data_IF_591242263084
#
_entry.id   IF_591242263084
#
_cell.length_a   1.000
_cell.length_b   1.000
_cell.length_c   1.000
_cell.angle_alpha   90.00
_cell.angle_beta   90.00
_cell.angle_gamma   90.00
#
_symmetry.space_group_name_H-M   'P 1'
#
loop_
_entity.id
_entity.type
_entity.pdbx_description
1 polymer ?
#
# COMPACT_ATOMS: atom_id res chain seq x y z
N UNK A 1 -49.82 19.84 11.96
CA UNK A 1 -48.49 19.92 12.89
C UNK A 1 -47.61 20.31 11.98
N UNK A 2 -46.74 21.24 12.20
CA UNK A 2 -45.20 21.55 12.44
C UNK A 2 -44.14 20.91 11.21
N UNK A 3 -43.86 21.80 10.43
CA UNK A 3 -42.33 21.82 9.73
C UNK A 3 -41.35 21.35 9.86
N UNK A 4 -40.58 20.87 9.00
CA UNK A 4 -39.10 21.36 9.41
C UNK A 4 -38.84 20.54 7.97
N UNK A 5 -38.70 21.40 6.43
CA UNK A 5 -37.27 21.31 6.46
C UNK A 5 -36.47 21.24 5.47
N UNK A 6 -36.96 21.03 4.23
CA UNK A 6 -36.06 20.05 3.10
C UNK A 6 -35.56 21.62 2.15
N UNK A 7 -34.79 21.93 2.90
CA UNK A 7 -34.22 23.02 1.84
C UNK A 7 -33.23 22.73 1.35
N UNK A 8 -32.75 22.30 -0.62
CA UNK A 8 -32.04 22.16 -1.03
C UNK A 8 -30.60 22.97 -1.23
N UNK A 9 -29.49 23.00 -0.86
CA UNK A 9 -28.46 23.49 -0.81
C UNK A 9 -27.92 22.63 -2.24
N UNK A 10 -27.82 24.03 -3.14
CA UNK A 10 -27.06 23.93 -4.85
C UNK A 10 -26.33 24.49 -4.30
N UNK A 11 -24.99 24.07 -5.61
CA UNK A 11 -23.97 24.66 -6.05
C UNK A 11 -22.97 23.88 -6.07
N UNK A 12 -21.97 23.38 -6.47
CA UNK A 12 -21.87 23.11 -8.00
C UNK A 12 -20.98 22.80 -9.13
N UNK A 13 -20.89 22.43 -9.92
CA UNK A 13 -19.93 22.23 -11.17
C UNK A 13 -19.59 20.84 -10.65
N UNK A 14 -18.93 19.89 -11.65
CA UNK A 14 -17.72 19.06 -12.29
C UNK A 14 -16.52 20.52 -12.30
N UNK A 15 -15.47 19.74 -11.63
CA UNK A 15 -13.70 20.18 -11.75
C UNK A 15 -13.13 20.57 -10.38
N UNK A 16 -12.32 19.44 -10.24
CA UNK A 16 -11.41 19.62 -8.98
C UNK A 16 -11.57 19.26 -7.55
N UNK A 17 -12.02 17.58 -7.64
CA UNK A 17 -11.29 17.13 -6.26
C UNK A 17 -10.14 16.74 -6.69
N UNK A 18 -9.41 17.07 -6.61
CA UNK A 18 -8.22 17.00 -6.55
C UNK A 18 -7.83 16.31 -5.13
N UNK A 19 -8.04 15.21 -5.36
CA UNK A 19 -7.98 14.15 -4.11
C UNK A 19 -5.96 14.03 -4.14
N UNK A 20 -5.46 14.85 -3.40
CA UNK A 20 -4.19 14.89 -3.38
C UNK A 20 -4.10 13.31 -3.14
N UNK A 21 -3.12 12.83 -3.82
CA UNK A 21 -2.42 10.86 -4.03
C UNK A 21 -2.42 10.60 -2.57
N UNK A 22 -1.96 11.64 -1.98
CA UNK A 22 -1.25 11.62 -0.61
C UNK A 22 -2.61 10.84 0.90
N UNK A 23 -3.72 10.96 0.33
CA UNK A 23 -4.62 10.77 1.16
C UNK A 23 -5.17 9.32 1.41
N UNK A 24 -4.72 8.13 0.12
CA UNK A 24 -5.57 7.38 0.63
C UNK A 24 -4.73 6.43 0.73
N UNK A 25 -3.76 6.51 1.79
CA UNK A 25 -3.24 5.64 2.71
C UNK A 25 -3.13 6.22 4.35
N UNK A 26 -4.19 6.07 5.01
CA UNK A 26 -4.74 6.17 6.57
C UNK A 26 -3.39 4.87 7.11
N UNK A 27 -2.26 5.27 6.73
CA UNK A 27 -1.07 4.86 7.65
C UNK A 27 -1.06 5.26 8.79
N UNK A 28 -2.32 4.49 9.63
CA UNK A 28 -2.34 4.34 11.05
C UNK A 28 -1.92 2.96 11.42
N UNK A 29 -1.18 2.40 10.65
CA UNK A 29 -0.43 1.36 11.00
C UNK A 29 1.38 2.13 11.06
N UNK A 30 1.57 3.06 12.30
CA UNK A 30 2.37 3.30 12.60
C UNK A 30 3.38 2.73 12.95
N UNK A 31 4.35 2.50 12.10
CA UNK A 31 5.82 1.49 12.43
C UNK A 31 6.70 2.01 12.90
N UNK A 32 6.60 1.05 14.52
CA UNK A 32 7.42 1.50 15.70
C UNK A 32 8.70 2.30 14.93
N UNK A 33 9.77 2.79 15.69
CA UNK A 33 10.76 3.26 15.48
C UNK A 33 11.75 1.91 15.55
N UNK A 34 12.20 2.09 14.16
CA UNK A 34 12.94 0.43 13.44
C UNK A 34 12.24 -0.23 12.49
N UNK A 35 10.98 -0.25 12.15
CA UNK A 35 10.04 -0.78 11.32
C UNK A 35 10.38 -0.44 10.00
N UNK A 36 10.95 -1.20 8.91
CA UNK A 36 9.68 -1.12 7.37
C UNK A 36 9.25 -1.73 6.99
N UNK A 37 8.42 -1.39 5.42
CA UNK A 37 7.67 -2.07 5.28
C UNK A 37 7.58 -2.90 4.02
N UNK A 38 7.47 -4.28 3.35
CA UNK A 38 7.43 -4.53 2.16
C UNK A 38 6.13 -4.52 1.57
N UNK A 39 5.73 -4.27 0.53
CA UNK A 39 4.65 -4.90 -0.35
C UNK A 39 5.11 -5.25 -2.18
N UNK A 40 3.77 -5.90 -2.10
CA UNK A 40 4.22 -6.96 -3.01
C UNK A 40 3.55 -6.35 -4.53
N UNK A 41 2.38 -5.24 -4.22
CA UNK A 41 1.79 -4.61 -5.08
C UNK A 41 2.31 -4.03 -6.52
N UNK A 42 2.28 -4.35 -7.83
CA UNK A 42 3.08 -3.98 -8.77
C UNK A 42 4.35 -4.50 -9.00
N UNK A 43 4.55 -5.69 -7.90
CA UNK A 43 6.05 -6.35 -8.61
C UNK A 43 5.65 -6.84 -10.19
N UNK A 44 4.46 -6.99 -10.60
CA UNK A 44 4.86 -7.69 -11.83
C UNK A 44 4.81 -6.80 -12.95
N UNK A 45 4.57 -5.04 -12.45
CA UNK A 45 4.00 -4.34 -13.56
C UNK A 45 5.15 -4.22 -14.51
N UNK A 46 4.43 -3.35 -16.10
CA UNK A 46 5.27 -3.78 -17.29
C UNK A 46 5.06 -4.92 -17.46
N UNK A 47 5.13 -5.92 -17.40
CA UNK A 47 5.23 -7.76 -18.02
C UNK A 47 4.25 -7.50 -18.69
N UNK A 48 4.46 -7.71 -19.86
CA UNK A 48 3.80 -8.24 -21.07
C UNK A 48 3.36 -9.63 -21.59
N UNK A 49 4.34 -10.45 -21.14
CA UNK A 49 4.27 -12.41 -21.16
C UNK A 49 4.41 -12.45 -19.53
N UNK A 50 4.28 -14.33 -19.91
CA UNK A 50 3.89 -14.95 -18.55
C UNK A 50 5.27 -15.09 -18.01
N UNK A 51 6.39 -14.90 -18.66
CA UNK A 51 7.81 -15.58 -18.89
C UNK A 51 8.32 -13.72 -17.75
N UNK A 52 7.79 -12.68 -18.63
CA UNK A 52 8.41 -11.64 -17.82
C UNK A 52 7.71 -11.31 -16.52
N UNK A 53 6.65 -11.87 -16.26
CA UNK A 53 5.93 -11.42 -14.83
C UNK A 53 6.29 -12.87 -14.01
N UNK A 54 6.93 -13.47 -14.14
CA UNK A 54 7.91 -14.94 -13.28
C UNK A 54 9.00 -14.45 -12.93
N UNK A 55 9.57 -13.85 -13.90
CA UNK A 55 10.89 -13.02 -13.21
C UNK A 55 11.34 -12.47 -13.00
N UNK A 56 9.94 -11.80 -12.61
CA UNK A 56 9.91 -10.60 -11.67
C UNK A 56 9.60 -10.89 -10.53
N UNK A 57 8.44 -12.01 -10.28
CA UNK A 57 8.34 -12.45 -8.94
C UNK A 57 9.87 -13.11 -8.68
N UNK A 58 10.35 -13.83 -9.42
CA UNK A 58 11.36 -14.38 -9.06
C UNK A 58 12.61 -13.50 -8.53
N UNK A 59 12.56 -12.32 -9.20
CA UNK A 59 13.66 -10.84 -8.62
C UNK A 59 13.25 -10.34 -7.26
N UNK A 60 11.65 -9.98 -7.02
CA UNK A 60 11.64 -9.60 -5.63
C UNK A 60 11.46 -10.93 -4.58
N UNK A 61 11.70 -12.23 -5.19
CA UNK A 61 11.29 -12.97 -4.22
C UNK A 61 13.09 -13.44 -3.69
N UNK A 62 14.30 -13.03 -4.84
CA UNK A 62 15.55 -12.71 -4.50
C UNK A 62 15.67 -11.36 -3.28
N UNK A 63 15.29 -9.98 -3.76
CA UNK A 63 15.53 -9.38 -3.16
C UNK A 63 14.37 -9.49 -1.58
N UNK A 64 13.58 -10.30 -0.98
CA UNK A 64 13.16 -10.45 0.30
C UNK A 64 14.69 -11.96 0.96
N UNK A 65 15.16 -12.36 0.22
CA UNK A 65 16.29 -13.03 0.53
C UNK A 65 17.64 -12.55 1.25
N UNK A 66 17.93 -11.37 0.47
CA UNK A 66 18.84 -10.55 0.79
C UNK A 66 18.25 -9.63 2.18
N UNK A 67 16.86 -9.00 1.85
CA UNK A 67 16.50 -8.52 3.48
C UNK A 67 16.37 -9.46 4.38
N UNK A 68 16.15 -10.78 4.68
CA UNK A 68 16.37 -11.67 5.32
C UNK A 68 17.76 -12.11 5.92
N UNK A 69 19.14 -12.30 4.75
CA UNK A 69 20.25 -12.26 5.15
C UNK A 69 20.74 -11.14 5.89
N UNK A 70 20.41 -9.85 5.63
CA UNK A 70 20.53 -8.53 6.16
C UNK A 70 20.12 -8.24 7.52
N UNK A 71 19.83 -9.59 8.13
CA UNK A 71 18.84 -9.30 9.31
C UNK A 71 17.56 -8.84 9.55
N UNK A 72 16.63 -8.63 8.68
CA UNK A 72 15.43 -8.47 8.74
C UNK A 72 14.23 -9.41 8.55
N UNK A 73 13.61 -9.66 9.45
CA UNK A 73 12.71 -10.78 9.67
C UNK A 73 10.84 -10.00 9.79
N UNK A 74 9.86 -10.78 9.24
CA UNK A 74 8.22 -10.53 9.48
C UNK A 74 8.21 -10.35 10.89
N UNK A 75 7.57 -9.22 11.03
CA UNK A 75 7.13 -8.68 11.97
C UNK A 75 5.52 -10.11 12.43
N UNK A 76 4.84 -10.12 11.57
CA UNK A 76 4.12 -11.12 11.31
C UNK A 76 3.43 -11.43 10.24
N UNK A 77 2.38 -12.47 10.05
CA UNK A 77 1.83 -12.22 8.61
C UNK A 77 1.69 -11.50 7.48
N UNK A 78 2.19 -11.17 6.38
CA UNK A 78 2.02 -10.54 5.25
C UNK A 78 0.58 -10.56 4.73
N UNK A 79 -0.44 -10.05 5.08
CA UNK A 79 -2.10 -9.86 4.30
C UNK A 79 -2.34 -9.20 3.31
N UNK A 80 -2.74 -9.44 2.18
CA UNK A 80 -2.92 -8.95 0.85
C UNK A 80 -1.17 -9.13 0.27
N UNK A 81 -0.97 -8.01 -0.25
CA UNK A 81 0.31 -7.66 -0.03
C UNK A 81 1.24 -6.51 0.18
N UNK A 82 0.81 -6.67 1.80
CA UNK A 82 1.38 -5.38 2.65
C UNK A 82 2.16 -6.39 3.69
N UNK A 83 3.16 -5.94 4.05
CA UNK A 83 4.26 -6.40 5.31
C UNK A 83 4.84 -5.87 5.90
N UNK A 84 4.92 -5.50 7.38
CA UNK A 84 5.62 -4.86 8.30
C UNK A 84 7.33 -6.06 8.77
N UNK A 85 8.65 -5.69 8.31
CA UNK A 85 9.56 -6.07 8.69
C UNK A 85 10.66 -4.73 9.78
N UNK A 86 11.45 -6.00 10.73
CA UNK A 86 12.18 -5.54 11.49
C UNK A 86 13.30 -6.23 11.87
N UNK A 87 14.28 -5.17 11.78
CA UNK A 87 15.96 -5.32 11.82
C UNK A 87 16.13 -6.24 12.88
N UNK A 88 16.40 -7.75 13.37
CA UNK A 88 16.64 -8.66 14.33
C UNK A 88 18.50 -8.23 14.47
N UNK A 89 18.48 -7.67 15.42
CA UNK A 89 20.02 -7.64 16.10
C UNK A 89 20.84 -9.17 16.29
#
# INVERSE_FOLDING_TARGET
MTNQDYEPDVYADDDDIELDDDELFDDDTAAEDGDDVVRARWVMDGARTLSEAARKLEAFAEELRELEESGWQLVAAVENDYGVIRQTD
#
